data_IF_215220823966
#
_entry.id   IF_215220823966
#
_cell.length_a   1.000
_cell.length_b   1.000
_cell.length_c   1.000
_cell.angle_alpha   90.00
_cell.angle_beta   90.00
_cell.angle_gamma   90.00
#
_symmetry.space_group_name_H-M   'P 1'
#
loop_
_entity.id
_entity.type
_entity.pdbx_description
1 polymer ?
#
# COMPACT_ATOMS: atom_id res chain seq x y z
N UNK A 1 -18.88 13.57 -24.89
CA UNK A 1 -19.53 13.92 -23.64
C UNK A 1 -20.11 12.48 -23.10
N UNK A 2 -19.92 11.64 -24.02
CA UNK A 2 -20.42 10.14 -23.84
C UNK A 2 -20.14 8.97 -22.97
N UNK A 3 -18.65 9.12 -22.55
CA UNK A 3 -17.67 7.57 -22.68
C UNK A 3 -17.66 7.97 -21.10
N UNK A 4 -17.52 9.25 -20.87
CA UNK A 4 -16.95 9.45 -18.96
C UNK A 4 -17.59 8.87 -18.12
N UNK A 5 -18.87 8.79 -18.39
CA UNK A 5 -20.03 8.02 -17.62
C UNK A 5 -20.04 6.54 -17.63
N UNK A 6 -19.44 5.96 -18.30
CA UNK A 6 -19.34 4.33 -18.62
C UNK A 6 -18.58 3.92 -17.81
N UNK A 7 -17.32 4.32 -17.15
CA UNK A 7 -16.36 3.41 -16.58
C UNK A 7 -16.42 3.81 -15.05
N UNK A 8 -17.04 5.37 -15.08
CA UNK A 8 -17.56 5.84 -13.46
C UNK A 8 -18.94 5.02 -12.78
N UNK A 9 -19.65 4.52 -14.74
CA UNK A 9 -20.85 3.40 -13.98
C UNK A 9 -20.64 2.15 -13.65
N UNK A 10 -19.13 1.36 -14.43
CA UNK A 10 -18.95 0.22 -14.13
C UNK A 10 -17.99 -0.17 -12.52
N UNK A 11 -17.46 1.26 -11.95
CA UNK A 11 -16.66 0.89 -10.93
C UNK A 11 -18.05 1.53 -9.92
N UNK A 12 -18.83 1.79 -10.32
CA UNK A 12 -20.08 2.48 -9.11
C UNK A 12 -20.84 0.48 -8.99
N UNK A 13 -21.09 0.59 -10.23
CA UNK A 13 -21.48 -1.58 -10.33
C UNK A 13 -21.20 -1.96 -9.80
N UNK A 14 -19.98 -2.37 -10.35
CA UNK A 14 -19.32 -3.31 -9.73
C UNK A 14 -18.82 -3.13 -7.88
N UNK A 15 -18.62 -2.34 -7.18
CA UNK A 15 -18.93 -1.22 -5.74
C UNK A 15 -20.57 -2.24 -5.58
N UNK A 16 -21.41 -1.34 -6.27
CA UNK A 16 -22.61 -1.40 -5.96
C UNK A 16 -23.25 -3.30 -5.91
N UNK A 17 -22.57 -4.02 -6.62
CA UNK A 17 -22.96 -5.66 -6.72
C UNK A 17 -22.17 -6.37 -5.52
N UNK A 18 -20.93 -5.65 -5.47
CA UNK A 18 -20.32 -5.86 -4.24
C UNK A 18 -21.16 -6.21 -2.85
N UNK A 19 -21.94 -4.86 -2.29
CA UNK A 19 -22.54 -4.57 -1.59
C UNK A 19 -23.86 -5.19 -1.20
N UNK A 20 -24.71 -6.14 -2.10
CA UNK A 20 -25.60 -6.81 -2.33
C UNK A 20 -25.91 -8.10 -2.07
N UNK A 21 -24.38 -8.85 -2.38
CA UNK A 21 -24.46 -10.40 -2.72
C UNK A 21 -24.11 -11.09 -1.11
N UNK A 22 -23.89 -10.34 -0.01
CA UNK A 22 -23.48 -10.92 1.16
C UNK A 22 -24.18 -10.90 2.10
N UNK A 23 -24.91 -12.33 2.52
CA UNK A 23 -26.11 -12.57 3.42
C UNK A 23 -25.38 -12.56 4.78
N UNK A 24 -25.50 -11.88 5.66
CA UNK A 24 -24.89 -12.19 7.38
C UNK A 24 -25.69 -13.35 7.43
N UNK A 25 -24.73 -14.59 7.04
CA UNK A 25 -25.17 -15.75 7.63
C UNK A 25 -23.98 -16.64 8.20
N UNK A 26 -24.05 -16.50 9.41
CA UNK A 26 -22.97 -17.72 9.98
C UNK A 26 -22.52 -19.15 9.02
N UNK A 27 -21.29 -18.59 8.43
CA UNK A 27 -20.73 -20.02 7.55
C UNK A 27 -20.66 -20.88 8.74
N UNK A 28 -21.16 -21.93 8.53
CA UNK A 28 -20.95 -23.31 9.56
C UNK A 28 -18.85 -23.55 9.65
N UNK A 29 -19.24 -23.76 10.55
CA UNK A 29 -17.70 -24.12 11.28
C UNK A 29 -16.83 -25.20 9.84
N UNK A 30 -17.48 -26.61 9.80
CA UNK A 30 -16.60 -26.95 8.54
C UNK A 30 -16.16 -26.35 7.12
N UNK A 31 -17.32 -25.29 6.95
CA UNK A 31 -16.62 -24.51 5.10
C UNK A 31 -15.71 -23.40 5.60
N UNK A 32 -15.24 -22.83 7.48
CA UNK A 32 -14.19 -22.34 7.57
C UNK A 32 -12.74 -22.91 7.29
N UNK A 33 -12.76 -24.19 7.67
CA UNK A 33 -12.14 -25.27 7.93
C UNK A 33 -11.47 -26.00 6.52
N UNK A 34 -12.48 -26.04 5.80
CA UNK A 34 -11.64 -26.19 4.33
C UNK A 34 -11.15 -25.09 3.43
N UNK A 35 -11.52 -23.77 3.76
CA UNK A 35 -10.97 -22.55 3.36
C UNK A 35 -9.40 -22.40 3.82
N UNK A 36 -9.50 -22.79 4.95
CA UNK A 36 -7.91 -23.15 5.78
C UNK A 36 -7.37 -24.03 5.19
N UNK A 37 -7.93 -25.33 5.58
CA UNK A 37 -7.17 -26.23 4.96
C UNK A 37 -6.33 -26.24 3.68
N UNK A 38 -7.15 -25.45 2.61
CA UNK A 38 -7.00 -25.23 1.45
C UNK A 38 -5.91 -24.23 1.14
N UNK A 39 -5.98 -23.15 2.00
CA UNK A 39 -4.71 -21.81 2.43
C UNK A 39 -3.40 -22.27 2.60
N UNK A 40 -3.54 -23.28 3.94
CA UNK A 40 -2.66 -24.36 4.18
C UNK A 40 -1.64 -25.31 3.29
N UNK A 41 -2.82 -25.63 2.34
CA UNK A 41 -1.84 -26.47 0.89
C UNK A 41 -1.76 -25.85 0.36
N UNK A 42 -2.12 -24.83 -0.29
CA UNK A 42 -1.69 -23.96 -1.17
C UNK A 42 -0.52 -23.25 -0.79
N UNK A 43 0.09 -22.98 0.29
CA UNK A 43 0.86 -22.23 0.95
C UNK A 43 2.05 -23.52 0.94
N UNK A 44 1.57 -24.63 1.54
CA UNK A 44 3.13 -26.15 0.86
C UNK A 44 3.31 -26.54 0.05
N UNK A 45 2.22 -26.04 -1.28
CA UNK A 45 2.78 -26.11 -2.54
C UNK A 45 3.45 -25.25 -3.51
N UNK A 46 3.31 -24.18 -2.48
CA UNK A 46 4.33 -22.88 -3.45
C UNK A 46 5.38 -23.06 -2.49
N UNK A 47 6.02 -23.92 -1.78
CA UNK A 47 7.21 -24.03 -1.01
C UNK A 47 8.08 -25.51 -1.54
N UNK A 48 7.21 -26.25 -2.01
CA UNK A 48 7.75 -27.55 -2.67
C UNK A 48 7.91 -27.30 -3.94
N UNK A 49 9.19 -27.55 -4.34
CA UNK A 49 10.30 -28.15 -5.29
C UNK A 49 11.13 -29.64 -4.85
N UNK A 50 9.96 -30.27 -3.89
CA UNK A 50 10.36 -31.89 -3.97
C UNK A 50 9.41 -32.97 -4.06
N UNK A 51 9.23 -33.04 -4.95
CA UNK A 51 8.20 -34.47 -5.09
C UNK A 51 9.19 -35.83 -4.33
N UNK A 52 8.55 -35.48 -2.75
CA UNK A 52 9.07 -37.07 -2.12
C UNK A 52 7.78 -37.62 -1.61
N UNK A 53 7.85 -38.88 -1.93
CA UNK A 53 6.66 -39.70 -1.34
C UNK A 53 6.43 -40.02 0.07
N UNK A 54 5.18 -39.44 0.72
CA UNK A 54 4.36 -40.29 1.84
C UNK A 54 3.62 -39.19 2.03
N UNK A 55 1.89 -39.75 2.26
CA UNK A 55 1.16 -39.05 3.32
C UNK A 55 1.52 -38.59 4.82
N UNK A 56 2.60 -39.07 5.06
CA UNK A 56 3.33 -38.71 6.65
C UNK A 56 4.21 -37.43 6.46
N UNK A 57 4.74 -37.14 5.58
CA UNK A 57 5.36 -35.64 5.50
C UNK A 57 4.08 -34.55 5.17
N UNK A 58 3.30 -34.54 4.26
CA UNK A 58 2.36 -33.68 4.34
C UNK A 58 1.30 -33.31 5.32
N UNK A 59 1.59 -34.45 6.43
CA UNK A 59 0.49 -34.55 7.94
C UNK A 59 1.66 -33.66 8.58
N UNK A 60 2.77 -34.00 8.80
CA UNK A 60 3.94 -33.42 9.53
C UNK A 60 3.99 -31.66 9.29
N UNK A 61 4.17 -31.64 8.00
CA UNK A 61 3.79 -30.18 7.41
C UNK A 61 2.98 -29.22 8.05
N UNK A 62 1.86 -29.84 7.37
CA UNK A 62 0.58 -29.22 7.89
C UNK A 62 0.51 -29.05 9.49
N UNK A 63 0.60 -29.92 10.41
CA UNK A 63 0.87 -29.60 11.93
C UNK A 63 1.75 -28.55 12.18
N UNK A 64 2.56 -28.55 11.88
CA UNK A 64 3.63 -27.24 11.92
C UNK A 64 3.22 -26.22 11.47
N UNK A 65 2.23 -26.33 10.31
CA UNK A 65 1.77 -24.55 10.01
C UNK A 65 0.97 -24.04 10.56
N UNK A 66 -0.06 -25.12 10.78
CA UNK A 66 -0.93 -24.81 12.13
C UNK A 66 -0.19 -24.72 13.48
N UNK A 67 0.72 -25.27 14.21
CA UNK A 67 1.19 -24.50 15.35
C UNK A 67 2.01 -23.17 15.13
N UNK A 68 2.55 -23.05 14.12
CA UNK A 68 2.99 -21.81 13.91
C UNK A 68 1.67 -20.99 13.70
N UNK A 69 0.51 -21.25 13.25
CA UNK A 69 -0.10 -20.03 12.82
C UNK A 69 -1.30 -19.67 14.21
N UNK A 70 -1.08 -21.05 15.01
CA UNK A 70 -2.15 -21.01 16.46
C UNK A 70 -0.91 -19.91 17.51
N UNK A 71 0.59 -20.10 17.28
CA UNK A 71 1.48 -19.37 18.00
C UNK A 71 1.70 -18.43 17.76
N UNK A 72 1.21 -17.57 16.76
CA UNK A 72 1.53 -15.86 16.22
C UNK A 72 0.30 -15.61 17.04
N UNK A 73 0.69 -13.72 17.20
CA UNK A 73 -0.08 -13.30 18.19
C UNK A 73 -1.77 -12.71 17.08
N UNK A 74 -3.06 -12.77 18.19
CA UNK A 74 -4.51 -12.50 17.49
C UNK A 74 -4.16 -11.26 16.58
N UNK A 75 -3.82 -10.68 17.44
CA UNK A 75 -3.92 -8.71 17.02
C UNK A 75 -2.72 -8.40 16.31
N UNK A 76 -2.65 -7.75 15.22
CA UNK A 76 -2.58 -6.90 14.14
C UNK A 76 -2.16 -5.52 14.94
N UNK A 77 -1.01 -4.84 15.17
CA UNK A 77 -0.65 -3.54 16.40
C UNK A 77 -1.09 -2.51 15.41
N UNK A 78 -2.42 -2.50 15.26
CA UNK A 78 -3.02 -1.10 14.99
C UNK A 78 -3.00 0.17 15.56
N UNK A 79 -1.93 0.10 16.52
CA UNK A 79 -1.99 0.78 17.77
C UNK A 79 -1.35 2.37 17.32
N UNK A 80 -0.34 1.91 16.22
CA UNK A 80 0.38 3.57 15.81
C UNK A 80 -0.70 3.97 14.25
N UNK A 81 -1.20 5.19 14.36
CA UNK A 81 -1.40 6.05 13.49
C UNK A 81 -0.22 6.23 12.22
N UNK A 82 -0.43 6.03 11.13
CA UNK A 82 0.61 6.39 10.39
C UNK A 82 1.19 7.45 10.43
N UNK A 83 2.49 7.56 10.65
CA UNK A 83 3.25 9.15 10.91
C UNK A 83 2.55 10.36 9.58
N UNK A 84 2.35 11.49 10.56
CA UNK A 84 1.37 12.43 9.87
C UNK A 84 2.27 13.47 9.82
N UNK A 85 2.23 14.73 8.94
CA UNK A 85 3.18 15.83 8.65
C UNK A 85 2.57 16.94 10.27
N UNK A 86 3.60 17.43 10.91
CA UNK A 86 3.21 18.50 11.96
C UNK A 86 3.42 19.93 10.85
N UNK A 87 2.39 20.40 10.85
CA UNK A 87 2.03 21.59 10.56
C UNK A 87 1.87 23.00 11.31
N UNK A 88 2.71 23.52 11.07
CA UNK A 88 3.07 25.54 11.73
C UNK A 88 1.90 26.07 11.20
N UNK A 89 1.16 26.91 11.67
CA UNK A 89 0.29 28.09 10.99
C UNK A 89 0.45 29.29 11.98
N UNK A 90 0.34 30.24 11.14
CA UNK A 90 0.32 31.55 12.06
C UNK A 90 -0.60 31.90 12.46
N UNK A 91 -1.29 32.74 13.16
CA UNK A 91 -2.23 33.51 14.07
C UNK A 91 -3.64 33.04 13.49
N UNK A 92 -3.73 33.49 11.49
CA UNK A 92 -4.92 33.42 10.94
C UNK A 92 -4.89 31.82 10.34
N UNK A 93 -4.35 30.77 10.84
CA UNK A 93 -3.96 29.94 10.12
C UNK A 93 -3.74 29.21 8.80
N UNK A 94 -3.17 30.28 8.18
CA UNK A 94 -2.13 29.85 7.45
C UNK A 94 -1.14 29.51 7.47
N UNK A 95 -0.99 28.01 6.88
CA UNK A 95 0.59 27.55 7.07
C UNK A 95 1.77 27.94 6.53
N UNK A 96 2.52 28.32 7.40
CA UNK A 96 4.15 28.84 6.44
C UNK A 96 5.26 27.44 7.19
N UNK A 97 4.97 26.48 7.76
CA UNK A 97 5.99 25.55 7.37
C UNK A 97 5.38 24.17 8.08
N UNK A 98 6.00 23.11 7.67
CA UNK A 98 5.61 21.89 7.64
C UNK A 98 6.76 20.80 8.14
N UNK A 99 7.00 19.68 8.94
CA UNK A 99 7.86 18.46 8.95
C UNK A 99 7.51 17.49 8.68
N UNK A 100 8.04 15.95 8.57
CA UNK A 100 7.64 14.91 8.20
C UNK A 100 8.97 14.53 8.14
N UNK A 101 9.01 12.64 8.99
CA UNK A 101 10.16 11.99 8.13
C UNK A 101 9.73 11.48 7.03
N UNK A 102 8.10 11.19 6.62
CA UNK A 102 7.52 10.59 5.73
C UNK A 102 6.35 11.61 5.38
N UNK A 103 6.32 11.73 3.77
CA UNK A 103 5.85 12.75 3.52
C UNK A 103 4.24 12.27 2.68
N UNK A 104 3.22 12.19 3.77
CA UNK A 104 2.19 11.02 3.84
C UNK A 104 1.04 12.79 3.56
N UNK A 105 0.10 12.24 2.55
CA UNK A 105 -0.99 13.59 2.62
C UNK A 105 -2.37 12.73 2.77
N UNK A 106 -3.18 12.17 3.78
CA UNK A 106 -4.20 10.89 3.77
C UNK A 106 -5.04 11.43 3.10
N UNK A 107 -5.78 11.19 2.05
CA UNK A 107 -6.91 11.31 1.64
C UNK A 107 -8.48 10.11 1.44
N UNK A 108 -8.91 10.30 0.88
CA UNK A 108 -10.56 9.38 1.09
C UNK A 108 -10.21 8.65 -0.61
N UNK A 109 -10.88 7.55 -0.39
CA UNK A 109 -10.61 6.54 -1.98
C UNK A 109 -11.36 7.48 -3.22
N UNK A 110 -12.39 7.91 -2.60
CA UNK A 110 -13.12 8.66 -3.49
C UNK A 110 -12.48 9.90 -4.03
N UNK A 111 -11.60 10.43 -3.64
CA UNK A 111 -10.24 11.75 -3.92
C UNK A 111 -9.64 11.16 -5.09
N UNK A 112 -9.42 9.56 -5.22
CA UNK A 112 -8.34 8.68 -6.13
C UNK A 112 -8.71 8.42 -7.62
N UNK A 113 -8.03 9.02 -7.98
CA UNK A 113 -8.48 8.86 -9.65
C UNK A 113 -9.19 6.90 -10.23
N UNK A 114 -10.38 6.91 -10.53
CA UNK A 114 -10.62 6.11 -10.60
C UNK A 114 -9.60 4.39 -11.68
N UNK A 115 -9.13 5.65 -12.76
CA UNK A 115 -8.21 4.82 -13.37
C UNK A 115 -7.14 4.58 -12.85
N UNK A 116 -5.98 5.15 -11.76
CA UNK A 116 -4.94 4.59 -10.47
C UNK A 116 -6.00 3.34 -9.83
N UNK A 117 -7.08 3.70 -9.39
CA UNK A 117 -7.71 2.49 -8.39
C UNK A 117 -7.79 0.96 -9.24
N UNK A 118 -8.30 1.48 -10.55
CA UNK A 118 -8.45 0.10 -11.60
C UNK A 118 -7.05 -0.29 -12.03
N UNK A 119 -6.12 0.41 -12.34
CA UNK A 119 -4.91 0.26 -12.33
C UNK A 119 -4.23 -0.70 -11.34
N UNK A 120 -4.71 -0.71 -10.30
CA UNK A 120 -3.55 -0.81 -8.91
C UNK A 120 -4.65 -2.05 -8.79
N UNK A 121 -5.69 -2.59 -8.46
CA UNK A 121 -6.44 -3.74 -8.32
C UNK A 121 -6.15 -4.98 -9.23
N UNK A 122 -6.03 -4.41 -10.59
CA UNK A 122 -5.96 -5.51 -11.68
C UNK A 122 -4.57 -5.66 -11.90
N UNK A 123 -3.36 -5.66 -11.49
CA UNK A 123 -1.92 -5.17 -11.61
C UNK A 123 -1.69 -6.10 -10.51
N UNK A 124 -1.84 -5.70 -9.24
CA UNK A 124 -1.48 -6.25 -7.91
C UNK A 124 -2.50 -7.37 -7.67
N UNK A 125 -3.97 -7.31 -7.66
CA UNK A 125 -4.82 -8.31 -7.08
C UNK A 125 -6.34 -8.01 -7.34
N UNK A 126 -6.57 -8.83 -8.70
CA UNK A 126 -7.39 -8.65 -9.53
C UNK A 126 -8.56 -9.12 -9.04
N UNK A 127 -8.49 -9.90 -8.12
CA UNK A 127 -9.38 -10.67 -7.28
C UNK A 127 -9.86 -9.62 -5.99
N UNK A 128 -9.11 -8.63 -5.77
CA UNK A 128 -9.36 -8.03 -4.25
C UNK A 128 -10.74 -8.68 -3.74
N UNK A 129 -11.67 -7.83 -4.25
CA UNK A 129 -13.32 -8.26 -4.04
C UNK A 129 -13.97 -9.37 -3.46
N UNK A 130 -13.29 -10.46 -4.41
CA UNK A 130 -13.50 -11.64 -4.30
C UNK A 130 -12.85 -12.27 -3.16
N UNK A 131 -12.18 -12.16 -2.68
CA UNK A 131 -11.07 -13.17 -1.13
C UNK A 131 -11.81 -12.55 -0.34
N UNK A 132 -11.02 -12.84 1.24
CA UNK A 132 -11.19 -12.60 2.39
C UNK A 132 -9.25 -12.85 2.87
N UNK A 133 -8.58 -11.62 2.90
CA UNK A 133 -7.38 -11.57 2.71
C UNK A 133 -6.32 -12.36 2.07
N UNK A 134 -6.67 -13.16 1.83
CA UNK A 134 -6.06 -14.57 1.21
C UNK A 134 -6.84 -14.86 -0.21
N UNK A 135 -5.77 -15.14 -1.31
CA UNK A 135 -6.47 -15.33 -3.08
C UNK A 135 -5.55 -16.62 -3.05
N UNK A 136 -6.49 -17.90 -2.48
CA UNK A 136 -5.73 -19.21 -2.64
C UNK A 136 -5.60 -19.59 -4.17
N UNK A 137 -7.00 -19.18 -5.17
CA UNK A 137 -7.15 -19.08 -6.32
C UNK A 137 -5.80 -18.47 -7.17
N UNK A 138 -5.60 -16.88 -6.96
CA UNK A 138 -4.12 -16.31 -7.11
C UNK A 138 -3.08 -17.01 -6.90
N UNK A 139 -2.84 -17.53 -5.66
CA UNK A 139 -1.96 -18.01 -5.20
C UNK A 139 -1.89 -19.56 -6.13
N UNK A 140 -2.45 -20.56 -6.59
CA UNK A 140 -2.97 -21.70 -7.30
C UNK A 140 -2.38 -21.28 -8.94
N UNK A 141 -2.55 -20.32 -9.37
CA UNK A 141 -2.25 -20.00 -10.66
C UNK A 141 -1.03 -19.28 -10.81
N UNK A 142 -0.33 -18.47 -9.98
CA UNK A 142 1.03 -17.93 -9.64
C UNK A 142 1.62 -19.38 -9.99
N UNK A 143 1.49 -20.05 -8.76
CA UNK A 143 2.33 -21.60 -9.13
C UNK A 143 2.28 -22.14 -10.10
N UNK A 144 1.18 -22.40 -10.73
CA UNK A 144 1.32 -23.19 -11.99
C UNK A 144 1.81 -22.09 -13.08
N UNK A 145 1.86 -21.03 -13.15
CA UNK A 145 2.96 -20.12 -14.36
C UNK A 145 4.12 -20.08 -14.04
N UNK A 146 4.19 -19.88 -12.79
CA UNK A 146 6.12 -20.28 -12.37
C UNK A 146 6.64 -21.15 -12.63
N UNK A 147 5.76 -22.52 -12.49
CA UNK A 147 6.47 -23.53 -12.60
C UNK A 147 6.05 -23.84 -13.97
N UNK A 148 5.31 -23.67 -14.64
CA UNK A 148 5.09 -23.90 -16.64
C UNK A 148 5.62 -22.85 -17.26
N UNK A 149 5.81 -21.74 -17.11
CA UNK A 149 6.29 -20.45 -17.55
C UNK A 149 7.57 -19.79 -17.37
N UNK A 150 7.91 -20.20 -16.15
CA UNK A 150 9.29 -19.58 -15.58
C UNK A 150 9.24 -17.90 -15.55
N UNK A 151 7.75 -17.93 -14.99
CA UNK A 151 7.70 -16.63 -14.65
C UNK A 151 7.39 -16.29 -13.55
N UNK A 152 7.81 -14.77 -12.93
CA UNK A 152 7.60 -14.40 -11.87
C UNK A 152 6.44 -13.48 -11.12
N UNK A 153 5.48 -14.29 -10.83
CA UNK A 153 4.23 -13.71 -11.12
C UNK A 153 3.85 -13.70 -9.26
N UNK A 154 3.66 -12.11 -9.01
CA UNK A 154 3.22 -12.35 -7.19
C UNK A 154 1.84 -12.49 -6.88
N UNK A 155 1.96 -13.58 -6.01
CA UNK A 155 0.84 -13.86 -5.23
C UNK A 155 -0.06 -13.40 -4.12
N UNK A 156 0.82 -12.06 -3.78
CA UNK A 156 0.24 -11.62 -2.50
C UNK A 156 -0.81 -10.72 -2.52
N UNK A 157 -1.88 -10.42 -1.90
CA UNK A 157 -2.94 -9.59 -1.84
C UNK A 157 -2.45 -8.37 -1.22
N UNK A 158 -3.02 -7.17 -2.03
CA UNK A 158 -3.19 -5.64 -1.11
C UNK A 158 -3.16 -6.09 0.43
N UNK A 159 -4.21 -6.54 1.02
CA UNK A 159 -4.37 -6.93 2.05
C UNK A 159 -3.10 -7.53 2.72
N UNK A 160 -2.30 -8.40 2.09
CA UNK A 160 -1.30 -8.94 2.45
C UNK A 160 -0.29 -8.09 2.68
N UNK A 161 0.09 -6.85 1.53
CA UNK A 161 1.02 -5.74 1.32
C UNK A 161 0.79 -4.68 2.37
N UNK A 162 -0.71 -4.75 2.41
CA UNK A 162 -0.74 -3.49 3.92
C UNK A 162 -0.05 -4.03 5.17
N UNK A 163 -1.02 -5.19 5.78
CA UNK A 163 0.04 -6.00 6.43
C UNK A 163 1.40 -5.57 6.64
N UNK A 164 2.20 -5.88 5.63
CA UNK A 164 3.80 -5.76 5.61
C UNK A 164 3.93 -4.42 5.95
N UNK A 165 3.58 -3.25 5.35
CA UNK A 165 3.48 -1.96 5.07
C UNK A 165 3.35 -1.56 6.80
N UNK A 166 2.02 -2.11 7.39
CA UNK A 166 1.89 -2.08 8.65
C UNK A 166 2.82 -1.98 9.72
N UNK A 167 3.63 -3.94 9.37
CA UNK A 167 4.50 -4.02 10.82
C UNK A 167 5.59 -3.33 10.55
N UNK A 168 6.32 -3.07 9.07
CA UNK A 168 7.52 -2.27 9.18
C UNK A 168 7.15 -0.87 9.33
N UNK A 169 5.95 -0.01 9.23
CA UNK A 169 5.48 1.11 10.02
C UNK A 169 5.57 1.03 11.51
N UNK A 170 5.56 -0.19 11.90
CA UNK A 170 5.54 -0.35 13.98
C UNK A 170 6.70 -0.84 14.16
N UNK A 171 7.55 -1.41 13.17
CA UNK A 171 9.09 -1.87 13.60
C UNK A 171 9.75 -1.31 14.83
N UNK A 172 10.32 -1.34 15.71
CA UNK A 172 10.90 -0.34 17.06
C UNK A 172 12.32 -0.88 16.54
N UNK A 173 12.93 -1.31 15.90
CA UNK A 173 14.33 -1.59 15.27
C UNK A 173 14.51 -2.21 14.20
N UNK A 174 15.93 -2.37 13.48
CA UNK A 174 16.86 -3.02 12.32
C UNK A 174 15.73 -4.30 12.18
N UNK A 175 15.77 -5.13 13.63
CA UNK A 175 15.64 -6.53 13.49
C UNK A 175 13.99 -6.34 13.76
N UNK A 176 13.23 -6.02 14.35
CA UNK A 176 11.90 -6.28 13.78
C UNK A 176 11.60 -5.77 12.28
N UNK A 177 11.97 -4.59 11.77
CA UNK A 177 12.32 -4.37 10.14
C UNK A 177 12.66 -5.35 9.36
N UNK A 178 13.62 -5.75 9.49
CA UNK A 178 14.18 -7.44 8.76
C UNK A 178 13.18 -8.24 9.05
N UNK A 179 12.40 -8.49 9.95
CA UNK A 179 11.56 -10.03 10.39
C UNK A 179 10.25 -9.23 9.78
N UNK A 180 9.70 -8.32 9.37
CA UNK A 180 8.27 -7.63 8.86
C UNK A 180 8.88 -7.75 7.12
N UNK A 181 9.70 -7.36 6.73
CA UNK A 181 10.56 -7.10 5.04
C UNK A 181 10.64 -8.65 4.85
N UNK A 182 11.28 -9.41 5.44
CA UNK A 182 11.74 -10.89 5.72
C UNK A 182 10.56 -11.53 4.47
N UNK A 183 11.27 -12.04 3.44
CA UNK A 183 10.30 -13.37 2.73
C UNK A 183 10.84 -14.67 3.05
N UNK A 184 10.49 -14.95 4.19
CA UNK A 184 10.39 -15.92 4.94
C UNK A 184 9.37 -16.75 5.23
N UNK A 185 9.03 -17.94 5.14
CA UNK A 185 7.32 -19.17 5.36
C UNK A 185 7.11 -18.09 6.58
N UNK A 186 7.56 -18.00 8.03
CA UNK A 186 7.03 -17.52 8.67
C UNK A 186 6.52 -16.23 8.82
N UNK A 187 7.05 -15.14 7.77
CA UNK A 187 6.52 -13.68 7.50
C UNK A 187 5.23 -14.00 6.64
N UNK A 188 5.32 -14.83 5.50
CA UNK A 188 3.79 -15.09 4.70
C UNK A 188 2.64 -15.84 5.49
N UNK A 189 3.13 -16.85 6.42
CA UNK A 189 2.24 -17.01 7.17
C UNK A 189 1.52 -16.32 8.04
N UNK A 190 2.26 -15.30 9.04
CA UNK A 190 2.57 -13.91 9.35
C UNK A 190 1.13 -13.24 8.76
N UNK A 191 1.82 -12.43 7.46
CA UNK A 191 1.09 -11.93 6.97
C UNK A 191 -0.39 -12.21 6.21
N UNK A 192 -0.58 -13.39 6.17
CA UNK A 192 -1.61 -13.90 5.67
C UNK A 192 -2.72 -13.95 7.29
N UNK A 193 -2.14 -14.47 8.32
CA UNK A 193 -3.18 -14.42 9.41
C UNK A 193 -3.71 -12.98 9.67
N UNK A 194 -3.09 -12.31 9.69
CA UNK A 194 -3.07 -10.98 10.04
C UNK A 194 -3.89 -10.02 8.76
N UNK A 195 -3.50 -10.36 7.57
CA UNK A 195 -4.44 -10.20 6.28
C UNK A 195 -5.61 -10.47 6.66
N UNK A 196 -6.19 -11.48 7.33
CA UNK A 196 -7.49 -12.56 7.36
C UNK A 196 -7.92 -11.81 8.47
N UNK A 197 -7.30 -11.28 9.84
CA UNK A 197 -7.76 -11.07 10.48
C UNK A 197 -8.68 -9.20 9.98
N UNK A 198 -7.63 -8.61 9.49
CA UNK A 198 -7.84 -7.32 9.14
C UNK A 198 -9.65 -7.30 8.38
N UNK A 199 -9.15 -8.34 7.27
CA UNK A 199 -10.43 -8.65 6.43
C UNK A 199 -12.09 -8.94 6.94
N UNK A 200 -11.72 -9.43 8.20
CA UNK A 200 -12.98 -9.84 9.44
C UNK A 200 -13.32 -8.25 10.18
N UNK A 201 -12.89 -7.41 10.23
CA UNK A 201 -12.98 -5.78 10.76
C UNK A 201 -12.86 -4.77 10.22
N UNK A 202 -12.69 -4.79 8.85
CA UNK A 202 -12.65 -3.84 7.93
C UNK A 202 -13.30 -4.56 6.46
N UNK A 203 -14.00 -3.18 6.14
CA UNK A 203 -14.47 -3.34 4.69
C UNK A 203 -12.96 -3.21 3.69
N UNK A 204 -13.38 -3.73 2.41
CA UNK A 204 -12.71 -3.70 1.08
C UNK A 204 -12.04 -2.45 0.83
N UNK A 205 -13.18 -0.96 0.98
CA UNK A 205 -12.84 0.24 0.61
C UNK A 205 -12.37 1.01 1.88
N UNK A 206 -12.37 0.58 3.09
CA UNK A 206 -11.80 0.64 4.43
C UNK A 206 -10.13 0.36 3.97
N UNK A 207 -9.66 -0.94 3.82
CA UNK A 207 -8.58 -1.39 3.62
C UNK A 207 -7.60 -0.44 2.19
N UNK A 208 -8.80 -0.68 1.45
CA UNK A 208 -8.28 0.27 0.02
C UNK A 208 -7.93 1.42 0.60
N UNK A 209 -8.34 2.17 1.15
CA UNK A 209 -8.49 3.69 1.84
C UNK A 209 -6.48 3.68 2.33
N UNK A 210 -7.13 2.56 3.48
CA UNK A 210 -5.52 2.62 4.71
C UNK A 210 -4.79 1.87 3.37
N UNK A 211 -4.38 1.39 2.18
CA UNK A 211 -3.16 0.58 1.22
C UNK A 211 -3.06 2.09 0.83
N UNK A 212 -3.65 3.07 0.14
CA UNK A 212 -3.68 4.25 -1.00
C UNK A 212 -2.76 5.38 0.20
N UNK A 213 -3.11 5.23 1.11
CA UNK A 213 -2.18 6.19 2.28
C UNK A 213 -1.18 5.52 3.01
N UNK A 214 -0.98 4.09 3.26
CA UNK A 214 0.16 3.78 3.41
C UNK A 214 1.65 3.28 2.36
N UNK A 215 1.05 3.13 1.46
CA UNK A 215 2.53 2.59 0.06
C UNK A 215 3.38 3.19 -0.22
N UNK A 216 4.43 2.97 0.29
CA UNK A 216 5.98 3.56 -0.31
C UNK A 216 6.13 3.78 -1.86
N UNK A 217 6.59 5.18 -2.48
CA UNK A 217 6.34 5.59 -3.85
C UNK A 217 7.95 5.91 -4.12
N UNK A 218 8.86 5.53 -3.16
CA UNK A 218 10.48 6.54 -3.40
C UNK A 218 10.22 7.88 -2.93
N UNK A 219 11.13 8.28 -3.21
CA UNK A 219 11.49 9.73 -2.54
C UNK A 219 10.53 10.59 -1.61
N UNK A 220 10.33 9.63 -0.30
CA UNK A 220 9.87 10.07 0.67
C UNK A 220 8.27 9.89 0.28
N UNK A 221 7.46 9.65 -0.59
CA UNK A 221 6.29 9.95 -0.91
C UNK A 221 5.71 8.84 -0.61
N UNK A 222 4.88 8.53 0.14
CA UNK A 222 4.03 7.63 1.25
C UNK A 222 2.47 8.10 1.16
N UNK A 223 2.08 6.96 0.38
CA UNK A 223 0.67 7.08 -0.14
C UNK A 223 0.67 7.89 -1.45
N UNK A 224 -0.42 8.03 -2.52
CA UNK A 224 -1.01 8.16 -3.99
C UNK A 224 -1.33 9.78 -3.57
N UNK A 225 -1.64 10.13 -2.99
CA UNK A 225 -1.60 11.94 -2.73
C UNK A 225 -0.09 12.34 -3.09
N UNK A 226 0.62 11.92 -2.15
CA UNK A 226 2.04 12.60 -2.00
C UNK A 226 2.84 12.11 -3.27
N UNK A 227 2.81 10.85 -3.95
CA UNK A 227 3.08 10.57 -4.64
C UNK A 227 3.03 11.46 -6.37
N UNK A 228 1.51 11.34 -6.28
CA UNK A 228 0.96 12.51 -7.48
C UNK A 228 1.98 13.65 -7.21
N UNK A 229 1.75 14.74 -6.36
CA UNK A 229 2.43 15.77 -6.04
C UNK A 229 3.74 15.90 -6.24
N UNK A 230 4.78 14.80 -5.81
CA UNK A 230 6.49 14.65 -5.99
C UNK A 230 6.48 14.40 -7.84
N UNK A 231 5.60 13.73 -8.07
CA UNK A 231 6.30 12.84 -9.59
C UNK A 231 5.65 14.00 -10.68
N UNK A 232 4.36 14.21 -10.32
CA UNK A 232 3.24 14.95 -11.49
C UNK A 232 3.31 16.65 -11.16
N UNK A 233 3.04 16.56 -10.05
CA UNK A 233 2.76 18.63 -9.55
C UNK A 233 1.33 18.09 -9.59
N UNK A 234 0.85 16.92 -9.44
CA UNK A 234 -0.87 16.63 -9.34
C UNK A 234 -1.35 16.38 -8.01
N UNK A 235 -2.88 16.59 -8.02
CA UNK A 235 -3.53 15.38 -6.80
C UNK A 235 -3.92 13.92 -7.64
N UNK A 236 -3.71 13.08 -6.34
CA UNK A 236 -4.21 11.61 -6.79
C UNK A 236 -5.48 11.57 -7.66
N UNK A 237 -6.62 12.49 -7.50
CA UNK A 237 -8.12 12.50 -8.40
C UNK A 237 -7.93 12.71 -9.92
N UNK A 238 -6.35 13.55 -10.20
CA UNK A 238 -5.67 13.82 -12.19
C UNK A 238 -5.03 12.55 -12.29
N UNK A 239 -4.46 11.97 -11.74
CA UNK A 239 -3.46 10.71 -12.31
C UNK A 239 -4.67 10.19 -13.62
N UNK A 240 -3.52 10.07 -14.20
CA UNK A 240 -4.15 9.34 -15.85
C UNK A 240 -3.50 8.12 -15.75
N UNK A 241 -3.74 7.11 -17.13
CA UNK A 241 -3.32 5.77 -17.14
C UNK A 241 -1.74 5.70 -17.13
N UNK A 242 -0.97 6.41 -17.95
CA UNK A 242 0.41 6.63 -17.91
C UNK A 242 1.02 6.52 -16.43
N UNK A 243 0.66 7.80 -16.30
CA UNK A 243 0.89 7.76 -14.51
C UNK A 243 0.49 7.28 -13.27
N UNK A 244 -1.13 6.51 -13.73
CA UNK A 244 -1.03 5.50 -12.76
C UNK A 244 -0.42 4.56 -13.17
N UNK A 245 -0.10 3.64 -14.38
CA UNK A 245 0.65 2.43 -14.63
C UNK A 245 2.50 2.58 -14.16
N UNK A 246 2.62 3.61 -14.01
CA UNK A 246 4.18 4.61 -13.48
C UNK A 246 4.12 4.34 -12.06
N UNK A 247 3.02 4.85 -11.39
CA UNK A 247 3.13 4.74 -10.03
C UNK A 247 2.96 2.98 -9.84
N UNK A 248 1.82 2.69 -10.07
CA UNK A 248 1.64 0.96 -9.62
C UNK A 248 3.03 -0.37 -10.00
N UNK A 249 3.64 0.44 -11.27
CA UNK A 249 4.40 0.20 -11.56
C UNK A 249 5.76 0.46 -10.46
N UNK A 250 5.72 1.10 -9.74
CA UNK A 250 6.48 1.71 -8.91
C UNK A 250 6.78 0.96 -7.13
N UNK A 251 5.66 -0.04 -7.46
CA UNK A 251 5.09 -0.77 -5.98
C UNK A 251 6.32 -2.04 -5.83
N UNK A 252 6.56 -2.47 -7.44
CA UNK A 252 7.57 -3.39 -6.82
C UNK A 252 8.84 -3.12 -6.06
N UNK A 253 9.16 -2.07 -6.90
CA UNK A 253 10.74 -1.41 -5.80
C UNK A 253 10.69 -0.21 -6.26
N UNK A 254 10.27 0.67 -5.56
CA UNK A 254 10.32 2.38 -5.90
C UNK A 254 11.94 2.74 -5.91
N UNK A 255 12.95 2.01 -5.46
CA UNK A 255 14.32 2.70 -5.49
C UNK A 255 14.50 2.10 -7.25
N UNK A 256 14.38 0.82 -7.27
CA UNK A 256 14.57 0.21 -8.45
C UNK A 256 13.80 0.89 -9.90
N UNK A 257 12.92 1.44 -9.93
CA UNK A 257 11.78 2.37 -10.83
C UNK A 257 11.53 3.68 -10.23
N UNK A 258 12.22 4.10 -9.96
CA UNK A 258 12.58 5.83 -9.37
C UNK A 258 12.31 6.49 -11.27
N UNK A 259 11.42 7.15 -11.67
CA UNK A 259 11.27 7.80 -12.85
C UNK A 259 12.82 8.69 -13.39
N UNK A 260 13.10 9.55 -11.62
CA UNK A 260 13.72 10.45 -11.94
C UNK A 260 15.09 9.96 -11.65
N UNK A 261 15.85 8.48 -11.15
CA UNK A 261 16.64 8.27 -11.27
C UNK A 261 17.25 7.41 -12.31
N UNK A 262 16.31 6.58 -12.48
CA UNK A 262 16.26 5.48 -13.79
C UNK A 262 15.27 5.00 -14.70
N UNK A 263 15.03 6.47 -15.38
CA UNK A 263 13.68 6.60 -16.06
C UNK A 263 13.58 5.71 -17.16
N UNK A 264 14.36 4.44 -17.62
CA UNK A 264 14.45 3.36 -18.82
C UNK A 264 13.52 2.23 -17.74
N UNK A 265 14.05 2.11 -16.48
CA UNK A 265 13.80 0.73 -16.21
C UNK A 265 12.31 1.80 -15.56
N UNK A 266 11.67 2.32 -15.23
CA UNK A 266 10.59 3.15 -15.02
C UNK A 266 9.79 2.91 -16.22
N UNK A 267 10.27 3.23 -17.14
CA UNK A 267 9.60 2.93 -18.19
C UNK A 267 9.18 1.42 -19.18
N UNK A 268 10.17 0.86 -18.98
CA UNK A 268 10.11 -0.46 -19.09
C UNK A 268 8.59 -1.02 -17.72
N UNK A 269 9.06 -0.90 -16.57
CA UNK A 269 7.99 -1.39 -15.61
C UNK A 269 6.71 -0.76 -16.24
N UNK A 270 6.52 0.60 -16.44
CA UNK A 270 5.43 0.95 -16.68
C UNK A 270 4.59 -0.22 -17.93
N UNK A 271 5.35 0.01 -18.93
CA UNK A 271 4.97 -0.85 -20.13
C UNK A 271 4.48 -2.22 -19.90
N UNK A 272 5.32 -2.94 -18.56
CA UNK A 272 4.75 -4.07 -18.18
C UNK A 272 3.29 -4.42 -17.50
N UNK A 273 3.09 -2.89 -16.41
CA UNK A 273 1.50 -2.55 -16.12
C UNK A 273 0.68 -2.77 -17.01
N UNK A 274 0.87 -1.45 -18.24
CA UNK A 274 0.34 -1.65 -19.55
C UNK A 274 -0.60 -2.68 -20.41
N UNK A 275 0.93 -3.71 -20.93
CA UNK A 275 0.12 -5.02 -20.61
C UNK A 275 -0.62 -5.89 -20.06
N UNK A 276 -0.17 -5.94 -18.68
CA UNK A 276 -1.38 -6.86 -17.76
C UNK A 276 -2.99 -5.82 -17.87
N UNK A 277 -2.99 -4.86 -18.07
CA UNK A 277 -4.27 -4.15 -18.11
C UNK A 277 -4.95 -4.97 -19.44
N UNK A 278 -4.22 -4.42 -21.00
CA UNK A 278 -4.15 -4.99 -22.15
C UNK A 278 -5.30 -6.23 -21.86
N UNK A 279 -3.82 -7.14 -21.32
CA UNK A 279 -4.45 -8.60 -21.49
C UNK A 279 -5.66 -8.68 -20.80
N UNK A 280 -5.85 -8.24 -19.45
CA UNK A 280 -7.30 -8.19 -19.16
C UNK A 280 -8.71 -7.61 -19.71
N UNK A 281 -8.36 -6.84 -20.68
CA UNK A 281 -9.55 -6.21 -21.07
C UNK A 281 -9.64 -4.73 -20.40
N UNK A 282 -9.15 -4.76 -19.29
CA UNK A 282 -9.29 -3.74 -18.60
C UNK A 282 -9.14 -2.25 -19.53
N UNK A 283 -8.07 -2.00 -20.64
CA UNK A 283 -7.80 -0.90 -21.87
C UNK A 283 -8.35 -1.10 -22.84
N UNK A 284 -8.38 -1.12 -24.06
CA UNK A 284 -8.08 -1.38 -25.51
C UNK A 284 -6.42 -1.28 -26.05
N UNK A 285 -6.56 -1.98 -27.32
CA UNK A 285 -5.18 -2.11 -27.14
C UNK A 285 -4.58 -0.37 -28.27
N UNK A 286 -5.27 0.60 -28.48
CA UNK A 286 -5.28 1.41 -28.66
C UNK A 286 -5.22 2.56 -27.65
N UNK A 287 -5.90 2.37 -26.24
CA UNK A 287 -5.41 2.96 -25.15
C UNK A 287 -4.29 2.52 -24.75
N UNK A 288 -3.60 1.28 -24.80
CA UNK A 288 -2.22 1.01 -24.29
C UNK A 288 -1.20 1.59 -25.21
N UNK A 289 -0.83 1.28 -26.42
CA UNK A 289 -0.14 1.93 -27.52
C UNK A 289 -0.21 3.45 -27.42
N UNK A 290 -1.24 3.98 -27.07
CA UNK A 290 -1.24 5.04 -26.85
C UNK A 290 -0.40 5.82 -25.34
N UNK A 291 -0.83 4.65 -24.47
CA UNK A 291 0.00 5.07 -22.94
C UNK A 291 1.38 4.48 -23.30
N UNK A 292 2.05 3.77 -24.25
CA UNK A 292 3.49 3.00 -24.41
C UNK A 292 4.15 3.85 -24.87
N UNK A 293 3.31 4.88 -25.90
CA UNK A 293 4.29 5.81 -26.98
C UNK A 293 4.40 7.19 -25.74
N UNK A 294 3.24 7.53 -24.74
CA UNK A 294 3.70 8.72 -23.96
C UNK A 294 4.46 9.08 -23.18
N UNK A 295 5.40 9.34 -23.10
CA UNK A 295 6.36 10.30 -22.17
C UNK A 295 5.69 9.73 -20.76
N UNK A 296 7.17 9.56 -19.48
CA UNK A 296 6.65 9.22 -18.05
C UNK A 296 5.57 10.85 -18.03
N UNK A 297 5.76 11.68 -18.26
CA UNK A 297 5.15 13.02 -17.51
C UNK A 297 5.63 13.12 -16.74
N UNK A 298 6.55 13.14 -15.79
CA UNK A 298 7.37 13.57 -14.94
C UNK A 298 7.32 14.91 -14.94
N UNK A 299 6.96 15.67 -13.70
CA UNK A 299 6.93 17.11 -13.52
C UNK A 299 6.87 17.44 -12.02
N UNK A 300 8.15 17.89 -11.65
CA UNK A 300 8.29 17.71 -10.35
C UNK A 300 7.72 18.57 -9.38
N UNK A 301 6.83 18.26 -8.27
CA UNK A 301 6.34 18.87 -7.69
C UNK A 301 7.24 18.98 -6.60
N UNK A 302 7.31 19.85 -5.16
CA UNK A 302 8.02 20.20 -3.79
C UNK A 302 6.67 20.59 -2.76
N UNK A 303 7.17 19.47 -2.48
CA UNK A 303 6.17 19.63 -0.71
C UNK A 303 7.46 19.91 0.38
N UNK A 304 7.45 21.42 0.91
CA UNK A 304 8.26 21.90 1.81
C UNK A 304 8.00 20.91 2.84
N UNK A 305 9.59 20.83 3.51
CA UNK A 305 9.39 19.76 5.15
C UNK A 305 10.90 20.14 6.16
N UNK A 306 11.04 21.70 5.61
CA UNK A 306 11.71 21.75 6.64
C UNK A 306 11.75 23.72 6.82
N UNK A 307 12.34 24.14 7.77
CA UNK A 307 12.17 25.54 7.84
C UNK A 307 13.07 26.46 6.69
N UNK A 308 13.93 25.52 6.07
CA UNK A 308 14.27 26.53 4.47
C UNK A 308 13.55 26.40 3.83
N UNK A 309 12.55 26.15 3.67
CA UNK A 309 11.44 25.89 2.67
C UNK A 309 10.41 27.21 2.99
N UNK A 310 10.29 27.80 4.43
CA UNK A 310 9.11 28.75 5.13
C UNK A 310 9.64 29.58 4.32
N UNK A 311 8.22 30.89 4.20
CA UNK A 311 8.42 32.08 3.55
C UNK A 311 8.92 33.07 5.64
N UNK A 312 8.95 32.29 6.52
CA UNK A 312 9.50 32.60 7.69
C UNK A 312 11.12 32.22 8.26
N UNK A 313 11.69 31.69 7.71
CA UNK A 313 12.31 30.41 8.20
C UNK A 313 13.09 30.63 9.53
N UNK A 314 13.39 32.01 10.01
CA UNK A 314 14.08 32.28 11.54
C UNK A 314 12.85 31.82 12.86
N UNK A 315 11.53 32.60 12.23
CA UNK A 315 10.75 31.84 13.14
C UNK A 315 9.82 30.93 12.94
N UNK A 316 9.95 30.21 11.79
CA UNK A 316 10.08 28.60 11.95
C UNK A 316 11.25 27.68 12.78
N UNK A 317 12.52 28.36 12.79
CA UNK A 317 13.72 27.50 13.48
C UNK A 317 13.48 28.02 14.91
N UNK A 318 12.76 29.44 15.15
CA UNK A 318 12.14 29.74 16.93
C UNK A 318 10.95 28.54 17.39
N UNK A 319 10.25 28.33 16.31
CA UNK A 319 9.33 27.20 16.80
C UNK A 319 9.98 25.38 16.80
N UNK A 320 10.34 25.53 15.97
CA UNK A 320 10.97 24.06 16.02
C UNK A 320 11.76 24.30 17.37
N UNK A 321 12.66 24.89 17.73
CA UNK A 321 13.48 24.75 18.91
C UNK A 321 12.58 24.38 19.77
N UNK A 322 11.59 25.49 19.99
CA UNK A 322 10.59 25.55 21.24
C UNK A 322 9.63 23.71 21.87
N UNK A 323 9.76 23.52 19.82
CA UNK A 323 9.17 22.25 20.10
C UNK A 323 10.34 20.99 20.83
N UNK A 324 11.63 20.89 20.26
CA UNK A 324 12.84 20.06 20.48
C UNK A 324 13.00 19.94 21.91
N UNK A 325 12.87 21.26 22.57
CA UNK A 325 13.47 21.64 23.67
C UNK A 325 12.00 21.70 24.96
N UNK A 326 11.17 21.96 24.94
CA UNK A 326 10.50 21.99 25.67
C UNK A 326 9.38 20.75 25.72
N UNK A 327 9.39 20.16 27.43
CA UNK A 327 8.80 18.49 27.55
C UNK A 327 7.64 18.57 27.38
N UNK A 328 6.87 19.60 27.12
CA UNK A 328 5.75 19.33 27.45
C UNK A 328 5.06 18.65 25.59
N UNK A 329 6.24 19.08 24.44
CA UNK A 329 6.03 17.73 23.40
C UNK A 329 6.52 16.67 23.65
N UNK A 330 7.16 15.85 24.97
CA UNK A 330 7.77 14.44 25.41
C UNK A 330 9.09 14.73 26.30
N UNK A 331 8.77 13.56 27.06
CA UNK A 331 10.00 13.29 28.12
C UNK A 331 11.47 13.76 27.71
N UNK A 332 11.31 12.98 26.86
CA UNK A 332 12.81 12.98 26.11
C UNK A 332 13.30 13.45 25.12
N UNK A 333 14.38 13.43 24.05
CA UNK A 333 14.83 14.91 23.43
C UNK A 333 14.39 13.88 22.10
N UNK A 334 14.54 12.56 22.10
CA UNK A 334 13.87 11.63 20.78
C UNK A 334 12.35 11.54 20.62
N UNK A 335 11.34 11.60 21.88
CA UNK A 335 10.44 11.79 21.61
C UNK A 335 9.72 13.13 20.75
N UNK A 336 10.10 14.66 21.52
CA UNK A 336 10.03 15.63 20.85
C UNK A 336 10.44 15.25 19.44
N UNK A 337 11.48 14.88 19.12
CA UNK A 337 11.76 15.12 17.43
C UNK A 337 10.97 14.09 16.93
N UNK A 338 10.75 12.97 17.56
CA UNK A 338 9.83 11.78 16.46
C UNK A 338 8.64 12.70 16.55
N UNK A 339 7.95 13.45 17.93
CA UNK A 339 6.38 14.19 17.81
C UNK A 339 6.27 15.54 16.80
N UNK A 340 7.63 15.81 16.49
CA UNK A 340 7.83 16.82 15.32
C UNK A 340 7.46 16.35 13.51
N UNK A 341 8.24 15.23 14.08
CA UNK A 341 8.19 14.85 12.52
C UNK A 341 7.13 13.59 11.96
N UNK A 342 6.64 12.78 13.26
CA UNK A 342 5.66 11.81 13.32
C UNK A 342 4.40 12.18 13.45
N UNK A 343 4.16 13.24 14.17
CA UNK A 343 3.14 13.19 15.78
C UNK A 343 2.24 13.74 14.81
N UNK A 344 1.78 14.44 13.62
CA UNK A 344 0.36 14.81 13.10
C UNK A 344 -0.21 16.12 13.94
N UNK A 345 0.87 16.73 14.37
CA UNK A 345 0.64 18.24 15.06
C UNK A 345 -0.14 19.11 13.89
N UNK A 346 -1.31 19.60 14.38
CA UNK A 346 -0.96 21.10 14.27
C UNK A 346 -0.85 22.73 14.92
N UNK A 347 -0.03 23.31 14.89
CA UNK A 347 0.13 23.74 16.03
C UNK A 347 -0.05 25.66 15.56
N UNK A 348 -0.83 26.36 15.71
CA UNK A 348 -1.03 27.74 15.47
C UNK A 348 -0.34 28.46 16.58
N UNK A 349 0.58 29.18 15.62
CA UNK A 349 1.75 30.48 16.84
C UNK A 349 0.97 31.93 16.41
N UNK A 350 1.75 32.45 17.17
CA UNK A 350 1.55 34.03 16.96
C UNK A 350 2.28 34.78 15.67
N UNK A 351 2.58 34.19 14.90
CA UNK A 351 3.12 34.63 13.66
C UNK A 351 2.26 35.67 13.18
N UNK A 352 2.84 36.92 12.97
CA UNK A 352 1.75 37.52 12.26
C UNK A 352 2.71 38.43 11.02
N UNK A 353 1.67 38.11 9.79
CA UNK A 353 2.71 38.44 8.22
C UNK A 353 3.22 39.85 8.06
#
# INVERSE_FOLDING_TARGET
>A
MGRKNAALTSLHELMGSARSGYPEKERAWPARLAVWAGAVAVVALSAGTLVAPGAVAVSAGANTLVSLWEELPEDLPLERSLPQHTVLLDKDGKEFARFYSENRIDIDVDDVSPTFLETLIDTEDARFYQHNGVDPYGITRAFVNNVVNASQQGASTLTQQLVQNILVNNARDETEESVAVGETYNAKIRESKYAVRLEQQLSKDEILKMYVNAVYFGNRAYGIEAAARIYFNTSASKLNLTQSALLVGMLKGPAVYDPVVHPEAATMRRNTVISVLEHRGTITAEEADAAREAPLGIDRGSVPSSCGDSEYPFYCHLVREEILTNPAFGATPEQRADRLSRGGMTLTTGLDR
#
